data_IF_848346048014
#
_entry.id   IF_848346048014
#
_cell.length_a   1.000
_cell.length_b   1.000
_cell.length_c   1.000
_cell.angle_alpha   90.00
_cell.angle_beta   90.00
_cell.angle_gamma   90.00
#
_symmetry.space_group_name_H-M   'P 1'
#
loop_
_entity.id
_entity.type
_entity.pdbx_description
1 polymer ?
#
# COMPACT_ATOMS: atom_id res chain seq x y z
N UNK A 1 0.11 -15.19 -1.52
CA UNK A 1 -1.40 -14.93 -0.88
C UNK A 1 -1.33 -13.66 -0.58
N UNK A 2 -2.20 -12.81 -1.28
CA UNK A 2 -2.26 -11.41 -1.74
C UNK A 2 -1.71 -11.76 -3.20
N UNK A 3 -2.83 -10.85 -3.80
CA UNK A 3 -2.15 -10.18 -5.08
C UNK A 3 -1.05 -8.99 -4.98
N UNK A 4 0.04 -8.92 -5.97
CA UNK A 4 0.62 -7.69 -6.11
C UNK A 4 0.44 -7.69 -7.57
N UNK A 5 0.00 -6.08 -7.55
CA UNK A 5 -0.25 -5.81 -8.70
C UNK A 5 1.73 -5.91 -9.88
N UNK A 6 1.23 -6.21 -10.98
CA UNK A 6 2.56 -6.38 -12.00
C UNK A 6 3.37 -5.28 -11.90
N UNK A 7 3.25 -4.24 -11.77
CA UNK A 7 4.28 -2.79 -12.14
C UNK A 7 4.32 -2.51 -10.27
N UNK A 8 4.23 -3.50 -9.28
CA UNK A 8 4.42 -3.31 -7.77
C UNK A 8 5.86 -4.50 -7.68
N UNK A 9 6.17 -3.74 -6.83
CA UNK A 9 7.37 -4.54 -5.86
C UNK A 9 7.34 -4.75 -4.40
N UNK A 10 8.00 -5.50 -4.27
CA UNK A 10 8.26 -5.99 -2.66
C UNK A 10 7.86 -7.05 -2.01
N UNK A 11 7.15 -7.10 -1.10
CA UNK A 11 7.09 -8.62 -0.44
C UNK A 11 5.81 -9.37 -0.86
N UNK A 12 6.30 -10.60 -1.15
CA UNK A 12 4.95 -11.51 -1.61
C UNK A 12 5.32 -12.67 -0.77
N UNK A 13 4.28 -12.81 -0.22
CA UNK A 13 4.27 -14.66 0.64
C UNK A 13 3.38 -15.65 0.04
N UNK A 14 4.29 -16.83 -0.36
CA UNK A 14 3.58 -17.79 -0.94
C UNK A 14 3.50 -18.96 0.01
N UNK A 15 2.15 -19.50 0.13
CA UNK A 15 1.89 -20.32 0.92
C UNK A 15 0.46 -21.17 0.30
N UNK A 16 0.46 -22.51 0.65
CA UNK A 16 -0.31 -23.25 0.52
C UNK A 16 -1.22 -24.14 1.50
N UNK A 17 -0.93 -23.29 2.80
CA UNK A 17 -1.55 -23.45 4.02
C UNK A 17 -3.37 -22.75 3.99
N UNK A 18 -4.44 -23.05 3.75
CA UNK A 18 -5.53 -22.49 3.76
C UNK A 18 -5.78 -21.59 5.27
N UNK A 19 -5.32 -22.03 6.18
CA UNK A 19 -5.40 -21.42 7.64
C UNK A 19 -4.72 -20.51 7.98
N UNK A 20 -2.96 -20.25 7.74
CA UNK A 20 -2.22 -18.99 7.15
C UNK A 20 -2.69 -18.36 6.71
N UNK A 21 -3.20 -18.71 5.49
CA UNK A 21 -4.03 -17.45 4.79
C UNK A 21 -5.45 -16.38 5.22
N UNK A 22 -6.33 -17.81 5.94
CA UNK A 22 -7.17 -17.07 6.56
C UNK A 22 -6.76 -15.80 7.40
N UNK A 23 -5.55 -15.83 8.26
CA UNK A 23 -5.13 -15.27 9.73
C UNK A 23 -4.81 -13.93 8.76
N UNK A 24 -3.92 -14.10 7.88
CA UNK A 24 -3.30 -13.30 7.47
C UNK A 24 -4.15 -12.22 6.11
N UNK A 25 -5.34 -12.50 5.39
CA UNK A 25 -5.77 -12.16 4.80
C UNK A 25 -7.26 -11.73 4.97
N UNK A 26 -8.16 -12.26 5.80
CA UNK A 26 -9.07 -11.75 6.43
C UNK A 26 -9.43 -10.20 6.57
N UNK A 27 -10.19 -9.72 6.19
CA UNK A 27 -10.17 -7.92 6.44
C UNK A 27 -10.23 -7.97 8.14
N UNK A 28 -10.85 -8.63 8.85
CA UNK A 28 -11.19 -8.51 9.97
C UNK A 28 -10.13 -8.27 10.92
N UNK A 29 -9.36 -8.58 10.30
CA UNK A 29 -8.25 -9.09 11.22
C UNK A 29 -7.12 -7.92 11.15
N UNK A 30 -7.42 -7.15 9.86
CA UNK A 30 -6.89 -5.55 10.30
C UNK A 30 -5.37 -5.44 10.21
N UNK A 31 -4.74 -6.51 9.56
CA UNK A 31 -2.85 -6.69 9.63
C UNK A 31 -2.31 -5.16 8.81
N UNK A 32 -1.75 -4.80 9.51
CA UNK A 32 -0.99 -3.65 8.83
C UNK A 32 0.00 -4.06 7.70
N UNK A 33 -0.20 -3.17 6.58
CA UNK A 33 0.82 -2.92 5.62
C UNK A 33 1.35 -1.94 4.87
N UNK A 34 2.61 -1.75 5.25
CA UNK A 34 3.36 -0.81 4.98
C UNK A 34 3.87 -0.33 3.75
N UNK A 35 4.13 0.35 2.77
CA UNK A 35 4.56 0.44 1.46
C UNK A 35 5.35 1.45 1.50
N UNK A 36 7.06 1.82 0.67
CA UNK A 36 7.35 2.55 0.22
C UNK A 36 6.79 3.22 -1.69
N UNK A 37 6.47 4.29 -1.48
CA UNK A 37 5.48 4.65 -2.95
C UNK A 37 6.27 6.24 -3.29
N UNK A 38 7.29 5.98 -4.42
CA UNK A 38 7.59 7.01 -5.00
C UNK A 38 6.83 7.44 -6.23
N UNK A 39 6.60 9.46 -5.79
CA UNK A 39 5.72 9.79 -6.51
C UNK A 39 6.65 11.06 -7.46
N UNK A 40 5.43 11.55 -8.81
CA UNK A 40 6.07 12.69 -9.26
C UNK A 40 5.84 13.58 -7.88
N UNK A 41 7.61 14.40 -8.16
CA UNK A 41 7.56 15.68 -7.82
C UNK A 41 7.48 15.43 -6.00
N UNK A 42 7.77 16.58 -5.14
CA UNK A 42 7.51 16.40 -3.70
C UNK A 42 6.70 16.51 -3.37
N UNK A 43 6.23 15.98 -2.38
CA UNK A 43 4.67 15.20 -1.05
C UNK A 43 5.11 16.61 -0.59
N UNK A 44 3.58 18.09 -0.66
CA UNK A 44 3.87 18.66 0.52
C UNK A 44 2.96 18.32 1.86
N UNK A 45 3.26 19.05 3.12
CA UNK A 45 2.31 18.74 4.52
C UNK A 45 0.84 18.78 3.96
N UNK A 46 0.56 19.67 3.19
CA UNK A 46 -1.03 19.28 3.30
C UNK A 46 -1.74 18.33 2.23
N UNK A 47 -0.85 17.68 1.80
CA UNK A 47 -1.00 15.95 0.78
C UNK A 47 -1.04 14.77 1.63
N UNK A 48 0.01 14.77 2.63
CA UNK A 48 0.25 14.16 3.63
C UNK A 48 -1.06 13.75 4.43
N UNK A 49 -1.62 15.49 5.17
CA UNK A 49 -2.82 15.52 6.01
C UNK A 49 -3.93 14.85 5.46
N UNK A 50 -3.88 15.33 4.13
CA UNK A 50 -5.06 14.80 3.09
C UNK A 50 -4.97 12.73 3.34
N UNK A 51 -4.06 12.55 2.90
CA UNK A 51 -4.35 11.06 2.63
C UNK A 51 -4.09 10.53 3.91
N UNK A 52 -3.45 10.85 4.86
CA UNK A 52 -3.21 10.44 6.78
C UNK A 52 -5.16 10.28 7.12
N UNK A 53 -5.74 11.32 6.23
CA UNK A 53 -7.27 11.29 7.21
C UNK A 53 -8.42 10.46 6.14
N UNK A 54 -7.31 9.77 5.15
CA UNK A 54 -8.56 9.10 3.97
C UNK A 54 -8.82 9.93 2.91
N UNK A 55 -8.85 8.93 2.22
CA UNK A 55 -9.39 9.87 0.07
C UNK A 55 -10.71 9.21 0.13
N UNK A 56 -11.56 9.61 -0.59
CA UNK A 56 -12.84 9.44 -1.38
C UNK A 56 -12.23 8.93 -2.80
N UNK A 57 -12.00 7.63 -2.97
CA UNK A 57 -11.24 6.93 -4.70
C UNK A 57 -12.72 6.50 -4.95
N UNK A 58 -13.01 5.91 -6.61
CA UNK A 58 -14.20 5.71 -7.46
C UNK A 58 -14.00 4.24 -7.99
N UNK A 59 -14.41 3.42 -7.52
CA UNK A 59 -14.75 2.09 -7.71
C UNK A 59 -16.18 2.01 -8.63
N UNK A 60 -15.74 0.83 -9.18
CA UNK A 60 -17.08 0.01 -10.37
C UNK A 60 -18.48 0.24 -9.73
N UNK A 61 -18.13 -0.23 -7.86
CA UNK A 61 -19.27 -0.10 -7.02
C UNK A 61 -19.62 1.19 -6.58
N UNK A 62 -19.24 2.55 -6.70
CA UNK A 62 -19.54 3.76 -6.63
C UNK A 62 -18.19 4.42 -5.87
N UNK A 63 -18.37 5.86 -5.06
CA UNK A 63 -17.39 5.64 -3.90
C UNK A 63 -16.95 5.51 -3.22
N UNK A 64 -15.64 5.17 -2.62
CA UNK A 64 -15.58 4.64 -1.18
C UNK A 64 -14.36 5.41 -0.45
N UNK A 65 -14.56 5.98 0.54
CA UNK A 65 -13.89 6.26 1.21
C UNK A 65 -13.02 5.79 2.05
N UNK A 66 -11.57 5.89 2.08
CA UNK A 66 -10.46 5.22 2.43
C UNK A 66 -10.47 5.41 4.01
N UNK A 67 -9.72 4.01 4.58
CA UNK A 67 -9.58 4.47 5.74
C UNK A 67 -8.53 4.89 6.40
N UNK A 68 -8.30 6.01 7.55
CA UNK A 68 -6.79 7.05 7.74
C UNK A 68 -5.87 6.11 7.97
N UNK A 69 -4.74 6.66 7.42
CA UNK A 69 -3.59 5.55 7.65
C UNK A 69 -2.36 6.47 8.12
N UNK A 70 -1.47 6.02 8.16
CA UNK A 70 -0.01 6.54 8.62
C UNK A 70 1.14 7.01 7.43
N UNK A 71 1.39 8.49 7.47
CA UNK A 71 2.22 8.28 5.97
C UNK A 71 2.93 9.56 6.55
N UNK A 72 4.61 9.39 5.90
CA UNK A 72 5.44 9.95 6.15
C UNK A 72 6.63 9.97 5.19
N UNK A 73 6.87 11.03 5.06
CA UNK A 73 7.75 11.67 4.12
C UNK A 73 9.25 11.45 4.43
N UNK A 74 9.80 10.28 3.54
CA UNK A 74 11.29 9.80 3.67
C UNK A 74 12.19 11.30 3.42
N UNK A 75 13.15 11.47 4.05
CA UNK A 75 14.12 12.31 4.02
C UNK A 75 14.78 12.21 2.64
N UNK A 76 15.19 10.86 2.44
CA UNK A 76 15.91 10.16 1.23
C UNK A 76 15.23 9.00 0.89
N UNK A 77 15.35 9.17 0.08
CA UNK A 77 15.28 7.82 -1.25
C UNK A 77 15.90 6.60 -0.49
N UNK A 78 14.81 5.31 -0.43
CA UNK A 78 16.04 4.27 0.13
C UNK A 78 16.41 3.84 -0.92
N UNK A 79 18.13 3.27 -0.57
CA UNK A 79 18.67 2.31 -1.66
C UNK A 79 18.65 0.83 -2.10
N UNK A 80 17.48 0.64 -2.72
CA UNK A 80 16.49 0.01 -3.52
C UNK A 80 17.34 -0.57 -4.47
N UNK A 81 17.48 -2.34 -5.34
CA UNK A 81 18.28 -3.21 -5.92
C UNK A 81 17.53 -2.19 -6.95
N UNK A 82 18.20 -2.07 -8.29
CA UNK A 82 17.54 -1.82 -9.78
C UNK A 82 16.92 -2.43 -10.34
N UNK A 83 15.98 -1.55 -10.49
CA UNK A 83 14.48 -2.12 -11.40
C UNK A 83 14.94 -2.48 -12.89
N UNK A 84 14.46 -3.79 -13.10
CA UNK A 84 14.32 -4.62 -14.45
C UNK A 84 13.09 -4.06 -14.71
N UNK A 85 12.84 -3.25 -15.24
CA UNK A 85 10.95 -3.29 -16.11
C UNK A 85 10.74 -4.11 -16.87
N UNK A 86 9.46 -4.71 -17.19
CA UNK A 86 8.80 -5.19 -18.22
C UNK A 86 8.58 -4.58 -19.49
#
# INVERSE_FOLDING_TARGET
>A
MGRLDKDSEGLLVLTNDKSLNDQLLNPSKKHKKTYIVQVENEIDEKAIAILSKGVDIKLEKGMYRTLPCTVKKLPKPPVLPDRDPP
#
